data_IF_507390581620
#
_entry.id   IF_507390581620
#
_cell.length_a   1.000
_cell.length_b   1.000
_cell.length_c   1.000
_cell.angle_alpha   90.00
_cell.angle_beta   90.00
_cell.angle_gamma   90.00
#
_symmetry.space_group_name_H-M   'P 1'
#
loop_
_entity.id
_entity.type
_entity.pdbx_description
1 polymer ?
#
# COMPACT_ATOMS: atom_id res chain seq x y z
N UNK A 1 -9.93 7.85 35.99
CA UNK A 1 -9.19 8.23 35.25
C UNK A 1 -8.50 6.88 34.65
N UNK A 2 -7.72 6.58 35.89
CA UNK A 2 -6.27 5.56 35.76
C UNK A 2 -6.58 4.11 35.23
N UNK A 3 -7.93 3.78 36.41
CA UNK A 3 -8.49 2.30 35.80
C UNK A 3 -8.91 2.23 34.22
N UNK A 4 -9.51 3.45 33.70
CA UNK A 4 -9.74 3.11 31.96
C UNK A 4 -8.48 3.12 30.81
N UNK A 5 -7.51 3.35 31.69
CA UNK A 5 -6.33 3.89 30.67
C UNK A 5 -5.19 2.59 31.30
N UNK A 6 -5.18 2.08 32.69
CA UNK A 6 -5.25 0.52 32.71
C UNK A 6 -5.95 -0.65 32.31
N UNK A 7 -7.43 -0.43 31.59
CA UNK A 7 -7.90 -1.54 31.03
C UNK A 7 -7.72 -1.58 29.44
N UNK A 8 -6.87 -0.19 28.98
CA UNK A 8 -6.55 0.26 27.38
C UNK A 8 -5.36 -0.61 27.47
N UNK A 9 -4.31 -0.80 28.60
CA UNK A 9 -2.85 -0.93 28.66
C UNK A 9 -3.43 -2.39 28.10
N UNK A 10 -3.88 -2.99 29.09
CA UNK A 10 -4.06 -4.54 28.99
C UNK A 10 -4.26 -5.35 28.11
N UNK A 11 -5.33 -4.20 27.28
CA UNK A 11 -6.05 -4.27 26.06
C UNK A 11 -4.72 -4.60 24.98
N UNK A 12 -4.08 -4.32 24.78
CA UNK A 12 -2.80 -3.52 24.54
C UNK A 12 -1.77 -4.56 24.30
N UNK A 13 -1.84 -5.01 25.60
CA UNK A 13 -0.61 -6.07 25.85
C UNK A 13 -1.24 -7.08 26.70
N UNK A 14 -1.88 -8.07 25.77
CA UNK A 14 -2.69 -9.36 26.81
C UNK A 14 -1.43 -10.02 27.49
N UNK A 15 -0.06 -9.89 26.92
CA UNK A 15 0.85 -11.14 27.48
C UNK A 15 1.79 -9.96 28.75
N UNK A 16 1.48 -8.89 29.16
CA UNK A 16 1.89 -8.45 30.09
C UNK A 16 0.62 -8.36 31.27
N UNK A 17 1.25 -9.08 32.36
CA UNK A 17 0.24 -9.71 33.27
C UNK A 17 -0.32 -8.22 33.97
N UNK A 18 -0.84 -8.39 35.25
CA UNK A 18 -1.61 -7.41 36.06
C UNK A 18 -0.65 -6.57 36.39
N UNK A 19 0.61 -6.27 37.15
CA UNK A 19 1.58 -5.78 37.13
C UNK A 19 2.21 -4.54 36.06
N UNK A 20 1.77 -3.73 35.86
CA UNK A 20 1.78 -2.80 34.82
C UNK A 20 2.96 -1.68 35.38
N UNK A 21 4.44 -0.92 34.59
CA UNK A 21 4.91 -0.30 35.27
C UNK A 21 4.34 0.77 35.49
N UNK A 22 4.47 1.39 36.74
CA UNK A 22 4.05 2.40 37.40
C UNK A 22 4.19 3.98 36.34
N UNK A 23 5.49 4.01 35.83
CA UNK A 23 6.10 4.95 34.71
C UNK A 23 5.39 4.65 33.41
N UNK A 24 4.81 3.65 32.71
CA UNK A 24 3.90 3.81 31.69
C UNK A 24 2.30 3.93 31.92
N UNK A 25 1.98 3.59 32.85
CA UNK A 25 0.45 4.90 33.40
C UNK A 25 0.35 6.08 33.56
N UNK A 26 1.49 6.84 34.32
CA UNK A 26 2.14 8.00 34.33
C UNK A 26 2.11 8.67 33.21
N UNK A 27 2.96 8.33 32.01
CA UNK A 27 2.82 8.78 30.71
C UNK A 27 1.67 8.92 29.96
N UNK A 28 1.07 7.67 30.02
CA UNK A 28 -0.30 7.25 29.42
C UNK A 28 -1.22 9.11 29.81
N UNK A 29 -1.73 8.81 31.24
CA UNK A 29 -2.02 9.37 32.10
C UNK A 29 -1.49 11.18 31.49
N UNK A 30 -0.61 11.72 31.42
CA UNK A 30 0.04 12.43 31.11
C UNK A 30 -0.49 13.40 29.16
N UNK A 31 -0.38 12.00 28.68
CA UNK A 31 -0.54 12.47 27.29
C UNK A 31 -1.81 12.29 26.92
N UNK A 32 -3.03 11.88 27.72
CA UNK A 32 -4.73 11.61 27.91
C UNK A 32 -4.53 13.36 28.47
N UNK A 33 -4.37 14.26 29.68
CA UNK A 33 -4.42 15.21 29.69
C UNK A 33 -3.96 16.00 29.39
N UNK A 34 -3.07 16.11 28.22
CA UNK A 34 -2.54 16.83 27.08
C UNK A 34 -3.38 16.97 26.04
N UNK A 35 -3.65 15.56 25.71
CA UNK A 35 -4.85 15.46 24.64
C UNK A 35 -5.90 16.25 24.60
N UNK A 36 -6.56 16.48 25.80
CA UNK A 36 -7.72 17.55 26.19
C UNK A 36 -7.56 18.50 25.85
N UNK A 37 -6.50 19.61 26.50
CA UNK A 37 -6.13 20.46 25.80
C UNK A 37 -6.04 20.61 24.87
N UNK A 38 -5.15 20.17 24.27
CA UNK A 38 -4.39 20.67 23.14
C UNK A 38 -5.85 20.09 21.81
N UNK A 39 -6.34 18.82 21.82
CA UNK A 39 -7.46 18.31 21.12
C UNK A 39 -8.83 18.78 21.13
N UNK A 40 -8.96 19.68 21.94
CA UNK A 40 -10.61 19.57 22.29
C UNK A 40 -11.61 19.74 21.20
N UNK A 41 -11.46 19.45 20.09
CA UNK A 41 -12.46 19.32 19.17
C UNK A 41 -12.71 18.64 18.24
N UNK A 42 -12.06 17.16 19.34
CA UNK A 42 -12.23 15.98 18.46
C UNK A 42 -13.78 15.67 18.10
N UNK A 43 -14.13 14.32 17.21
CA UNK A 43 -15.51 14.40 16.72
C UNK A 43 -15.83 13.21 17.93
N UNK A 44 -17.22 13.02 17.67
CA UNK A 44 -17.93 12.09 19.11
C UNK A 44 -17.68 10.65 19.20
N UNK A 45 -17.23 10.23 17.78
CA UNK A 45 -16.85 8.58 17.20
C UNK A 45 -14.89 8.55 17.53
N UNK A 46 -14.32 9.74 17.80
CA UNK A 46 -12.74 9.96 17.62
C UNK A 46 -12.39 10.33 19.17
N UNK A 47 -13.57 10.85 19.83
CA UNK A 47 -13.71 10.81 21.31
C UNK A 47 -13.25 9.44 22.35
N UNK A 48 -14.43 8.85 22.02
CA UNK A 48 -14.63 7.01 22.59
C UNK A 48 -12.88 6.33 22.65
N UNK A 49 -11.98 6.55 21.08
CA UNK A 49 -10.81 5.74 21.32
C UNK A 49 -9.81 6.89 21.62
N UNK A 50 -10.23 7.87 22.40
CA UNK A 50 -8.70 8.87 23.11
C UNK A 50 -7.69 8.07 23.78
N UNK A 51 -8.91 7.93 24.62
CA UNK A 51 -7.74 6.88 25.84
C UNK A 51 -7.01 5.50 25.54
N UNK A 52 -7.26 5.09 24.79
CA UNK A 52 -6.91 3.95 23.57
C UNK A 52 -5.48 4.41 22.57
N UNK A 53 -5.50 5.44 22.23
CA UNK A 53 -4.83 6.10 21.70
C UNK A 53 -3.57 6.78 22.20
N UNK A 54 -4.00 7.41 23.71
CA UNK A 54 -3.09 7.74 24.19
C UNK A 54 -1.65 6.83 24.95
N UNK A 55 -2.80 5.62 25.54
CA UNK A 55 -2.31 4.45 25.66
C UNK A 55 -1.57 3.84 24.36
N UNK A 56 -1.64 3.34 23.63
CA UNK A 56 -1.22 2.73 22.48
C UNK A 56 0.17 4.15 21.71
N UNK A 57 0.20 5.18 21.86
CA UNK A 57 0.90 6.06 22.10
C UNK A 57 2.70 5.71 22.83
N UNK A 58 1.67 6.02 24.34
CA UNK A 58 2.67 5.87 25.11
C UNK A 58 3.54 4.03 25.23
N UNK A 59 2.59 3.08 25.14
CA UNK A 59 3.58 2.16 24.55
C UNK A 59 4.38 2.32 23.53
N UNK A 60 4.02 2.67 22.60
CA UNK A 60 5.88 3.14 21.10
C UNK A 60 6.25 4.11 21.80
N UNK A 61 6.00 5.21 22.34
CA UNK A 61 7.56 6.26 22.91
C UNK A 61 8.47 4.70 24.15
N UNK A 62 7.57 4.53 24.92
CA UNK A 62 8.46 3.63 25.57
C UNK A 62 9.00 2.06 25.44
N UNK A 63 8.54 1.57 24.24
CA UNK A 63 8.83 0.41 23.64
C UNK A 63 10.27 -0.10 23.39
N UNK A 64 11.13 1.29 23.10
CA UNK A 64 12.86 0.72 23.47
C UNK A 64 13.17 0.54 24.99
N UNK A 65 12.76 1.73 25.86
CA UNK A 65 13.20 1.17 27.27
C UNK A 65 12.41 0.46 28.08
N UNK A 66 11.57 -0.19 27.97
CA UNK A 66 10.82 -1.38 28.91
C UNK A 66 10.81 -2.85 27.60
N UNK A 67 11.18 -2.97 27.24
CA UNK A 67 11.33 -3.64 26.09
C UNK A 67 9.90 -4.83 25.83
N UNK A 68 9.21 -3.82 25.38
CA UNK A 68 7.56 -4.18 25.40
C UNK A 68 7.09 -5.37 24.40
N UNK A 69 6.38 -6.25 24.17
CA UNK A 69 6.13 -7.50 22.68
C UNK A 69 5.50 -6.47 21.91
N UNK A 70 5.01 -6.94 20.97
CA UNK A 70 4.78 -6.62 19.78
C UNK A 70 3.31 -6.50 19.69
N UNK A 71 2.71 -5.14 19.92
CA UNK A 71 1.70 -4.78 20.02
C UNK A 71 0.72 -4.70 18.79
N UNK A 72 -0.50 -5.42 19.07
CA UNK A 72 -1.45 -5.31 17.93
C UNK A 72 -2.42 -4.86 18.23
N UNK A 73 -2.52 -3.28 17.77
CA UNK A 73 -3.93 -2.36 18.27
C UNK A 73 -4.99 -2.74 17.43
N UNK A 74 -6.15 -3.31 18.23
CA UNK A 74 -7.41 -3.44 18.16
C UNK A 74 -8.12 -2.71 18.67
N UNK A 75 -8.86 -1.11 18.18
CA UNK A 75 -9.12 -0.27 18.15
C UNK A 75 -10.79 -0.13 18.78
N UNK A 76 -11.52 0.37 19.14
CA UNK A 76 -13.11 0.33 19.53
C UNK A 76 -13.43 0.95 18.25
N UNK A 77 -12.72 1.33 17.06
CA UNK A 77 -13.55 2.56 15.87
C UNK A 77 -12.24 1.56 14.56
N UNK A 78 -13.30 1.98 13.74
CA UNK A 78 -12.96 1.81 11.96
C UNK A 78 -11.40 2.36 11.89
N UNK A 79 -10.85 0.90 11.54
CA UNK A 79 -9.08 1.46 11.16
C UNK A 79 -8.66 2.97 10.79
N UNK A 80 -9.89 3.04 9.77
CA UNK A 80 -9.33 4.42 9.29
C UNK A 80 -9.38 5.67 9.82
N UNK A 81 -10.36 5.54 10.54
CA UNK A 81 -10.16 6.50 12.06
C UNK A 81 -9.23 7.33 12.65
N UNK A 82 -9.22 5.46 13.26
CA UNK A 82 -8.27 5.20 14.28
C UNK A 82 -6.72 5.89 13.67
N UNK A 83 -6.13 5.49 12.81
CA UNK A 83 -5.06 5.92 12.25
C UNK A 83 -4.60 7.44 11.72
N UNK A 84 -6.31 7.83 11.58
CA UNK A 84 -6.01 9.39 11.29
C UNK A 84 -6.08 10.37 12.63
N UNK A 85 -6.91 9.37 13.75
CA UNK A 85 -6.89 9.83 15.25
C UNK A 85 -5.15 9.87 15.41
N UNK A 86 -5.22 8.95 15.34
CA UNK A 86 -3.53 8.04 16.26
C UNK A 86 -2.61 9.07 15.54
N UNK A 87 -2.38 9.43 14.78
CA UNK A 87 -1.30 11.04 13.54
C UNK A 87 -1.35 11.97 13.67
N UNK A 88 -2.57 12.07 14.32
CA UNK A 88 -3.38 13.59 14.64
C UNK A 88 -2.49 13.72 15.82
N UNK A 89 -3.53 13.07 17.34
CA UNK A 89 -2.32 13.50 18.44
C UNK A 89 -0.73 12.55 18.69
N UNK A 90 -0.37 11.77 18.03
CA UNK A 90 0.86 11.88 17.74
C UNK A 90 1.91 13.01 17.34
N UNK A 91 1.07 13.81 16.25
CA UNK A 91 2.35 15.32 15.91
C UNK A 91 2.03 16.11 17.17
N UNK A 92 0.42 16.37 17.57
CA UNK A 92 0.07 17.59 18.75
C UNK A 92 1.09 17.25 19.93
N UNK A 93 0.93 15.93 20.43
CA UNK A 93 1.69 15.64 21.55
C UNK A 93 3.34 15.58 21.36
N UNK A 94 4.15 15.43 19.93
CA UNK A 94 5.40 15.37 20.28
C UNK A 94 5.94 16.73 20.29
N UNK A 95 4.82 18.08 20.17
CA UNK A 95 5.31 19.39 20.36
C UNK A 95 6.01 19.67 21.59
N UNK A 96 5.61 19.44 22.92
CA UNK A 96 6.39 19.51 24.23
C UNK A 96 7.68 18.76 24.74
N UNK A 97 7.92 18.04 24.38
CA UNK A 97 9.21 17.40 24.50
C UNK A 97 10.34 17.38 23.55
N UNK A 98 11.07 18.70 23.91
CA UNK A 98 12.39 19.59 23.66
C UNK A 98 11.95 20.82 23.51
N UNK A 99 12.87 21.69 24.24
CA UNK A 99 13.46 23.18 23.65
C UNK A 99 14.40 22.39 22.37
N UNK A 100 13.74 22.78 21.21
CA UNK A 100 14.61 22.28 20.33
C UNK A 100 15.59 23.82 19.90
N UNK A 101 16.83 23.66 20.85
CA UNK A 101 18.42 24.28 20.27
C UNK A 101 17.79 25.64 19.25
N UNK A 102 17.79 27.02 19.37
CA UNK A 102 17.92 27.77 18.37
C UNK A 102 19.21 28.00 18.06
N UNK A 103 19.25 28.29 16.70
CA UNK A 103 20.49 28.00 16.16
C UNK A 103 20.83 29.95 16.41
N UNK A 104 22.11 29.91 17.05
CA UNK A 104 22.81 31.05 17.22
C UNK A 104 23.01 32.09 15.88
N UNK A 105 22.21 32.92 15.51
CA UNK A 105 22.92 33.52 14.59
C UNK A 105 21.96 35.01 13.90
N UNK A 106 21.94 35.93 14.78
CA UNK A 106 21.69 37.43 13.73
C UNK A 106 21.27 38.51 14.99
N UNK A 107 22.07 38.89 15.62
CA UNK A 107 21.81 40.42 16.62
C UNK A 107 21.33 41.22 15.43
N UNK A 108 20.15 41.68 15.87
CA UNK A 108 19.48 43.02 14.63
C UNK A 108 19.37 43.60 15.99
N UNK A 109 20.11 44.66 15.98
CA UNK A 109 19.66 45.86 16.92
C UNK A 109 18.60 46.83 16.87
N UNK A 110 17.74 47.25 17.84
CA UNK A 110 16.74 48.22 17.75
C UNK A 110 17.23 49.73 17.64
N UNK A 111 17.07 50.02 16.45
CA UNK A 111 16.99 51.25 15.82
C UNK A 111 16.50 52.28 16.83
N UNK A 112 17.08 53.17 17.33
CA UNK A 112 16.35 54.10 18.77
C UNK A 112 16.22 55.60 17.24
N UNK A 113 14.83 56.34 17.45
CA UNK A 113 14.33 57.54 17.16
C UNK A 113 13.41 57.98 18.12
N UNK A 114 13.89 58.65 19.46
CA UNK A 114 13.85 59.59 20.03
C UNK A 114 13.95 60.90 19.15
N UNK A 115 13.35 61.97 18.67
CA UNK A 115 12.31 62.86 19.84
C UNK A 115 11.44 63.85 18.96
N UNK A 116 10.53 64.18 19.09
CA UNK A 116 9.83 65.18 20.14
C UNK A 116 8.73 65.08 20.13
N UNK A 117 8.46 66.28 21.52
CA UNK A 117 6.86 66.43 21.59
C UNK A 117 6.25 67.91 21.89
N UNK A 118 4.61 67.90 21.69
CA UNK A 118 4.01 68.72 21.86
C UNK A 118 2.82 68.69 21.29
N UNK A 119 1.60 68.78 22.21
CA UNK A 119 0.37 68.58 21.97
C UNK A 119 -0.92 67.90 21.33
N UNK A 120 -1.72 67.65 22.73
CA UNK A 120 -3.58 67.15 22.22
C UNK A 120 -4.35 68.38 22.21
N UNK A 121 -5.59 68.49 21.93
CA UNK A 121 -6.47 67.06 21.37
C UNK A 121 -7.02 67.73 20.01
N UNK A 122 -7.33 66.80 18.99
CA UNK A 122 -8.70 66.88 18.31
C UNK A 122 -8.67 65.19 17.53
N UNK A 123 -9.87 64.95 17.52
CA UNK A 123 -11.05 64.31 17.04
C UNK A 123 -9.76 63.22 15.29
N UNK A 124 -9.88 61.84 15.54
CA UNK A 124 -9.36 61.20 14.59
C UNK A 124 -10.02 59.78 14.36
N UNK A 125 -10.57 59.04 13.33
CA UNK A 125 -11.27 57.84 13.72
C UNK A 125 -10.17 56.89 13.35
N UNK A 126 -9.77 56.02 13.78
CA UNK A 126 -9.26 54.64 14.03
C UNK A 126 -9.51 54.16 12.66
N UNK A 127 -9.05 53.47 11.31
CA UNK A 127 -9.71 52.63 10.63
C UNK A 127 -8.69 51.04 11.04
N UNK A 128 -10.26 50.26 11.15
CA UNK A 128 -10.38 48.49 11.32
C UNK A 128 -9.45 48.32 10.13
N UNK A 129 -8.85 46.94 10.22
CA UNK A 129 -8.03 46.17 9.14
C UNK A 129 -9.14 45.56 8.27
N UNK A 130 -9.36 46.15 7.09
CA UNK A 130 -10.29 45.11 6.16
C UNK A 130 -9.71 44.10 5.76
N UNK A 131 -10.34 42.92 6.32
CA UNK A 131 -10.00 41.47 5.88
C UNK A 131 -10.74 41.52 4.21
N UNK A 132 -9.93 41.61 3.42
CA UNK A 132 -10.07 41.41 1.99
C UNK A 132 -10.28 39.84 1.99
N UNK A 133 -11.21 39.46 1.32
CA UNK A 133 -11.65 38.00 1.14
C UNK A 133 -11.08 37.49 -0.04
N UNK A 134 -10.49 36.43 -0.33
CA UNK A 134 -9.26 35.85 -1.23
C UNK A 134 -10.80 35.66 -2.49
N UNK A 135 -10.23 35.97 -3.55
CA UNK A 135 -10.85 36.18 -4.79
C UNK A 135 -10.92 34.52 -5.31
N UNK A 136 -12.15 34.23 -5.98
CA UNK A 136 -12.70 33.31 -6.57
C UNK A 136 -11.78 32.36 -7.27
N UNK A 137 -10.74 33.15 -7.88
CA UNK A 137 -9.85 32.25 -8.75
C UNK A 137 -8.37 31.98 -7.94
N UNK A 138 -8.36 32.34 -6.68
CA UNK A 138 -7.05 31.98 -5.67
C UNK A 138 -7.86 30.33 -4.64
N UNK A 139 -9.22 30.73 -4.66
CA UNK A 139 -9.64 29.59 -3.70
C UNK A 139 -9.63 28.07 -4.81
N UNK A 140 -9.91 28.37 -5.90
CA UNK A 140 -10.23 27.43 -7.33
C UNK A 140 -8.70 26.77 -7.79
N UNK A 141 -7.67 27.84 -7.43
CA UNK A 141 -6.12 27.16 -7.91
C UNK A 141 -5.77 25.62 -6.67
N UNK A 142 -6.26 25.35 -6.12
CA UNK A 142 -5.98 23.89 -5.32
C UNK A 142 -6.43 23.04 -5.82
N UNK A 143 -7.93 23.16 -6.51
CA UNK A 143 -8.38 22.17 -7.23
C UNK A 143 -8.30 21.81 -8.88
N UNK A 144 -7.48 22.78 -9.48
CA UNK A 144 -7.38 22.58 -10.84
C UNK A 144 -5.68 21.47 -11.11
N UNK A 145 -5.45 20.48 -11.58
CA UNK A 145 -4.73 19.95 -11.85
C UNK A 145 -3.75 20.66 -13.33
N UNK A 146 -2.37 20.77 -12.99
CA UNK A 146 -1.84 21.11 -14.08
C UNK A 146 -1.43 20.45 -15.67
N UNK A 147 -2.36 21.05 -16.05
CA UNK A 147 -2.18 20.51 -17.87
C UNK A 147 -0.85 20.89 -18.60
N UNK A 148 -0.84 20.41 -19.12
CA UNK A 148 0.60 20.33 -19.16
C UNK A 148 1.14 21.43 -20.73
N UNK A 149 1.62 22.51 -20.37
CA UNK A 149 2.19 23.41 -20.94
C UNK A 149 2.64 24.66 -20.52
N UNK A 150 2.88 24.89 -19.35
CA UNK A 150 3.72 26.11 -18.97
C UNK A 150 5.30 26.01 -18.57
N UNK A 151 6.40 26.09 -19.54
CA UNK A 151 7.78 26.51 -18.74
C UNK A 151 7.63 27.79 -18.47
N UNK A 152 7.81 27.35 -16.84
CA UNK A 152 9.10 28.16 -15.89
C UNK A 152 9.18 28.18 -14.49
N UNK A 153 9.61 28.25 -14.04
CA UNK A 153 9.92 28.03 -12.27
C UNK A 153 9.52 26.66 -11.75
N UNK A 154 10.14 26.58 -10.65
CA UNK A 154 11.26 26.87 -9.91
C UNK A 154 11.79 25.31 -9.17
N UNK A 155 13.80 25.35 -9.39
CA UNK A 155 14.58 24.48 -9.08
C UNK A 155 14.10 24.12 -7.08
N UNK A 156 13.54 22.82 -6.87
CA UNK A 156 13.38 22.45 -5.53
C UNK A 156 13.81 21.51 -5.18
N UNK A 157 14.86 21.90 -4.42
CA UNK A 157 16.30 20.69 -3.53
C UNK A 157 15.61 19.39 -3.16
N UNK A 158 16.28 18.78 -3.81
CA UNK A 158 16.33 17.11 -2.63
C UNK A 158 15.35 17.30 -2.13
N UNK A 159 14.13 16.29 -2.67
CA UNK A 159 13.30 15.26 -1.96
C UNK A 159 12.90 14.11 -3.23
N UNK A 160 14.23 13.41 -3.78
CA UNK A 160 13.56 12.23 -4.92
C UNK A 160 14.45 11.14 -4.32
N UNK A 161 14.16 10.31 -3.26
CA UNK A 161 14.40 9.04 -2.82
C UNK A 161 13.55 8.00 -2.51
N UNK A 162 12.53 8.39 -1.92
CA UNK A 162 11.37 7.47 -1.37
C UNK A 162 10.98 6.82 -2.15
N UNK A 163 10.23 7.53 -3.65
CA UNK A 163 9.20 6.61 -4.46
C UNK A 163 9.92 5.10 -5.54
N UNK A 164 11.33 5.40 -5.24
CA UNK A 164 12.12 3.75 -5.80
C UNK A 164 12.19 2.75 -4.25
N UNK A 165 12.27 3.50 -3.19
CA UNK A 165 12.47 2.76 -1.99
C UNK A 165 11.48 1.84 -1.34
N UNK A 166 10.57 1.23 -2.52
CA UNK A 166 9.26 -0.19 -2.06
C UNK A 166 10.22 -1.40 -2.48
N UNK A 167 11.25 -1.40 -3.18
CA UNK A 167 12.33 -2.55 -3.48
C UNK A 167 13.29 -2.44 -3.41
N UNK A 168 14.49 -3.53 -2.35
CA UNK A 168 15.64 -3.51 -2.62
C UNK A 168 16.49 -3.73 -3.22
N UNK A 169 15.78 -3.94 -4.48
CA UNK A 169 16.17 -5.15 -5.82
C UNK A 169 16.92 -3.79 -6.69
N UNK A 170 18.12 -4.21 -7.45
CA UNK A 170 18.62 -3.38 -8.39
C UNK A 170 17.82 -2.77 -9.38
N UNK A 171 17.91 -1.52 -10.16
CA UNK A 171 17.35 -0.75 -10.80
C UNK A 171 17.22 -1.39 -11.97
N UNK A 172 18.43 -2.15 -12.69
CA UNK A 172 17.88 -3.13 -13.82
C UNK A 172 16.88 -3.94 -13.33
N UNK A 173 16.41 -4.96 -12.83
CA UNK A 173 15.91 -5.89 -12.38
C UNK A 173 14.17 -5.93 -13.44
N UNK A 174 13.88 -4.69 -12.69
CA UNK A 174 12.27 -4.76 -13.13
C UNK A 174 12.49 -4.65 -14.25
N UNK A 175 12.77 -3.51 -14.78
CA UNK A 175 12.84 -3.54 -16.78
C UNK A 175 13.32 -4.39 -17.56
N UNK A 176 14.32 -5.16 -17.08
CA UNK A 176 14.98 -6.48 -17.60
C UNK A 176 14.19 -7.38 -17.45
N UNK A 177 13.42 -7.77 -16.56
CA UNK A 177 12.00 -8.87 -16.24
C UNK A 177 11.17 -8.69 -17.02
N UNK A 178 10.46 -7.40 -17.01
CA UNK A 178 9.08 -6.83 -18.19
C UNK A 178 10.07 -6.98 -19.54
N UNK A 179 10.98 -6.85 -20.06
CA UNK A 179 11.42 -6.95 -21.22
C UNK A 179 11.20 -8.56 -21.77
N UNK A 180 12.22 -8.78 -21.19
CA UNK A 180 12.21 -10.61 -21.22
C UNK A 180 10.95 -11.30 -20.93
N UNK A 181 9.76 -10.84 -20.22
CA UNK A 181 8.69 -11.60 -20.32
C UNK A 181 7.93 -11.07 -21.32
N UNK A 182 8.06 -9.88 -22.08
CA UNK A 182 7.75 -9.39 -23.38
C UNK A 182 7.65 -10.01 -24.44
N UNK A 183 9.05 -10.58 -24.21
CA UNK A 183 9.79 -11.06 -25.43
C UNK A 183 9.42 -12.60 -25.73
N UNK A 184 9.56 -13.30 -24.44
CA UNK A 184 9.16 -14.76 -24.44
C UNK A 184 7.79 -14.56 -24.90
N UNK A 185 6.55 -13.86 -24.79
CA UNK A 185 5.16 -13.45 -25.02
C UNK A 185 4.99 -14.24 -23.10
N UNK A 186 5.43 -14.69 -21.97
CA UNK A 186 5.16 -14.91 -21.22
C UNK A 186 4.82 -13.87 -19.72
N UNK A 187 4.07 -12.33 -20.31
CA UNK A 187 3.90 -11.33 -19.06
C UNK A 187 3.29 -12.43 -18.02
N UNK A 188 2.93 -13.02 -17.78
CA UNK A 188 1.83 -12.97 -16.40
C UNK A 188 2.89 -13.80 -15.90
N UNK A 189 4.06 -14.26 -15.54
CA UNK A 189 5.32 -14.81 -15.27
C UNK A 189 6.15 -13.74 -14.52
N UNK A 190 6.45 -12.45 -15.14
CA UNK A 190 7.16 -11.45 -14.53
C UNK A 190 7.04 -11.05 -13.36
N UNK A 191 5.66 -10.86 -12.73
CA UNK A 191 5.03 -10.98 -10.85
C UNK A 191 6.16 -11.94 -10.01
N UNK A 192 5.88 -13.15 -10.42
CA UNK A 192 6.83 -14.59 -10.00
C UNK A 192 8.08 -14.46 -9.44
N UNK A 193 8.53 -14.13 -11.11
CA UNK A 193 10.38 -13.63 -11.02
C UNK A 193 10.60 -13.23 -10.12
N UNK A 194 9.63 -11.71 -10.51
CA UNK A 194 10.34 -10.49 -9.48
C UNK A 194 10.30 -11.16 -7.48
N UNK A 195 9.24 -12.04 -7.58
CA UNK A 195 8.91 -12.40 -5.92
C UNK A 195 10.07 -12.92 -5.65
N UNK A 196 10.50 -14.40 -6.74
CA UNK A 196 11.68 -15.16 -6.20
C UNK A 196 12.87 -13.88 -6.04
N UNK A 197 13.17 -13.31 -7.17
CA UNK A 197 14.43 -12.42 -7.29
C UNK A 197 14.40 -11.68 -5.26
N UNK A 198 13.11 -10.48 -5.08
CA UNK A 198 12.93 -10.29 -3.77
C UNK A 198 13.25 -11.35 -2.48
N UNK A 199 12.50 -12.50 -2.86
CA UNK A 199 12.66 -13.30 -1.72
C UNK A 199 14.17 -14.04 -1.46
N UNK A 200 14.89 -14.13 -2.48
CA UNK A 200 16.37 -14.34 -2.40
C UNK A 200 17.28 -12.96 -2.59
N UNK A 201 17.28 -12.26 -2.33
CA UNK A 201 18.22 -11.22 -2.56
C UNK A 201 17.72 -9.92 -1.24
N UNK A 202 16.25 -10.08 -0.89
CA UNK A 202 15.56 -8.80 0.31
C UNK A 202 14.82 -9.86 0.82
N UNK A 203 15.35 -11.03 2.01
CA UNK A 203 14.24 -12.12 2.74
C UNK A 203 13.80 -10.60 3.38
N UNK A 204 12.69 -11.10 3.83
CA UNK A 204 11.60 -9.74 4.62
C UNK A 204 12.02 -8.40 4.55
N UNK A 205 12.25 -8.05 3.30
CA UNK A 205 13.00 -6.49 2.97
C UNK A 205 14.30 -6.11 3.33
N UNK A 206 14.96 -7.04 4.27
CA UNK A 206 16.16 -6.74 4.28
C UNK A 206 17.25 -7.50 3.14
N UNK A 207 17.97 -6.88 2.75
CA UNK A 207 19.43 -7.23 1.95
C UNK A 207 20.11 -8.34 2.46
N UNK A 208 20.33 -9.59 1.90
CA UNK A 208 20.73 -10.10 2.63
C UNK A 208 22.48 -10.27 2.36
N UNK A 209 23.15 -11.01 3.70
CA UNK A 209 24.24 -11.16 4.17
C UNK A 209 24.83 -12.36 3.04
N UNK A 210 24.26 -12.71 2.27
CA UNK A 210 24.71 -14.31 1.16
C UNK A 210 25.51 -13.36 0.10
N UNK A 211 26.79 -13.26 0.25
CA UNK A 211 27.87 -12.78 -0.52
C UNK A 211 27.74 -13.53 -2.06
N UNK A 212 27.42 -14.56 -2.54
CA UNK A 212 27.91 -14.89 -3.85
C UNK A 212 26.22 -14.45 -4.44
N UNK A 213 25.14 -14.15 -3.92
CA UNK A 213 23.46 -13.78 -4.21
C UNK A 213 24.03 -11.86 -4.91
N UNK A 214 24.85 -11.40 -3.85
CA UNK A 214 25.77 -9.75 -4.02
C UNK A 214 26.38 -9.85 -5.09
N UNK A 215 27.20 -10.89 -5.34
CA UNK A 215 28.18 -10.92 -6.32
C UNK A 215 27.70 -11.25 -8.08
N UNK A 216 26.67 -12.36 -7.67
CA UNK A 216 26.46 -12.68 -9.02
C UNK A 216 24.66 -12.66 -9.30
N UNK A 217 24.04 -11.61 -9.07
CA UNK A 217 22.72 -11.33 -9.20
C UNK A 217 22.05 -11.40 -10.67
N UNK A 218 22.74 -10.79 -11.96
CA UNK A 218 22.54 -11.05 -13.25
C UNK A 218 22.40 -13.28 -13.41
N UNK A 219 23.34 -13.79 -12.73
CA UNK A 219 23.59 -15.33 -12.87
C UNK A 219 22.27 -16.07 -12.45
N UNK A 220 21.96 -15.37 -11.04
CA UNK A 220 20.53 -15.76 -10.16
C UNK A 220 19.86 -15.51 -11.29
N UNK A 221 19.25 -14.12 -11.26
CA UNK A 221 17.88 -13.98 -12.69
C UNK A 221 17.78 -14.88 -13.34
N UNK A 222 19.19 -15.54 -14.16
CA UNK A 222 18.62 -16.51 -15.34
C UNK A 222 18.43 -17.41 -14.43
N UNK A 223 18.83 -17.75 -13.81
CA UNK A 223 18.70 -19.24 -12.91
C UNK A 223 17.09 -19.50 -12.32
N UNK A 224 16.54 -17.95 -11.57
CA UNK A 224 15.16 -17.86 -11.01
C UNK A 224 14.27 -18.45 -12.73
N UNK A 225 14.52 -17.07 -13.80
CA UNK A 225 14.25 -17.69 -15.04
C UNK A 225 13.79 -18.56 -15.63
N UNK A 226 15.01 -19.38 -15.63
CA UNK A 226 14.79 -20.63 -15.94
C UNK A 226 13.75 -21.80 -15.29
N UNK A 227 14.19 -21.91 -14.05
CA UNK A 227 12.92 -22.50 -12.53
C UNK A 227 11.88 -22.16 -13.01
N UNK A 228 11.58 -21.11 -13.04
CA UNK A 228 9.95 -20.28 -13.37
C UNK A 228 9.32 -21.11 -14.81
N UNK A 229 9.96 -21.03 -15.38
CA UNK A 229 9.66 -21.38 -17.52
C UNK A 229 9.80 -22.93 -17.08
N UNK A 230 10.39 -23.60 -16.68
CA UNK A 230 10.95 -24.74 -16.60
C UNK A 230 9.42 -25.34 -15.82
N UNK A 231 9.07 -24.72 -14.67
CA UNK A 231 7.89 -24.94 -13.97
C UNK A 231 6.76 -24.70 -14.55
N UNK A 232 6.58 -23.80 -15.59
CA UNK A 232 5.42 -23.61 -16.02
C UNK A 232 5.07 -24.55 -17.31
N UNK A 233 6.07 -25.00 -18.07
CA UNK A 233 6.01 -25.90 -19.05
C UNK A 233 5.82 -26.89 -18.25
N UNK A 234 6.28 -27.81 -17.42
CA UNK A 234 6.27 -29.16 -16.77
C UNK A 234 4.71 -28.89 -16.39
N UNK A 235 4.16 -28.06 -15.67
CA UNK A 235 2.24 -27.85 -15.46
C UNK A 235 2.19 -27.58 -16.86
N UNK A 236 2.19 -27.23 -17.85
CA UNK A 236 1.01 -27.16 -18.70
C UNK A 236 1.31 -28.34 -19.78
N UNK A 237 2.49 -28.75 -19.98
CA UNK A 237 2.52 -29.97 -20.73
C UNK A 237 2.81 -31.45 -20.35
N UNK A 238 3.09 -31.30 -18.67
CA UNK A 238 2.67 -32.79 -18.27
C UNK A 238 4.46 -33.55 -18.11
N UNK A 239 5.04 -33.24 -18.99
CA UNK A 239 6.66 -33.32 -19.19
C UNK A 239 7.37 -33.13 -18.12
N UNK A 240 8.40 -33.98 -17.71
CA UNK A 240 9.23 -33.83 -16.97
C UNK A 240 10.41 -32.88 -17.61
N UNK A 241 11.75 -32.65 -16.49
CA UNK A 241 12.58 -32.18 -17.22
C UNK A 241 13.67 -32.88 -18.42
N UNK A 242 13.83 -32.78 -18.80
CA UNK A 242 14.61 -33.90 -20.52
C UNK A 242 15.94 -33.13 -20.37
N UNK A 243 17.18 -33.60 -19.88
CA UNK A 243 18.46 -32.99 -20.59
C UNK A 243 18.51 -32.17 -21.90
N UNK A 244 17.71 -33.40 -22.92
CA UNK A 244 17.27 -32.77 -24.01
C UNK A 244 16.94 -30.78 -24.09
N UNK A 245 16.24 -30.70 -23.10
CA UNK A 245 15.36 -29.41 -23.22
C UNK A 245 16.48 -28.07 -22.46
N UNK A 246 17.17 -28.84 -21.69
CA UNK A 246 17.80 -28.09 -21.17
C UNK A 246 19.03 -27.11 -22.10
N UNK A 247 19.78 -27.75 -22.26
CA UNK A 247 20.81 -26.60 -23.41
C UNK A 247 20.12 -25.81 -24.11
N UNK A 248 19.16 -26.00 -24.99
CA UNK A 248 18.73 -24.76 -26.02
C UNK A 248 17.60 -23.85 -25.02
N UNK A 249 17.04 -24.23 -23.64
CA UNK A 249 16.83 -23.28 -23.09
C UNK A 249 17.32 -22.19 -22.92
N UNK A 250 18.92 -23.06 -21.79
CA UNK A 250 20.23 -22.07 -21.36
C UNK A 250 20.58 -20.79 -22.26
N UNK A 251 20.63 -21.65 -23.90
CA UNK A 251 20.81 -20.71 -24.71
C UNK A 251 20.35 -19.35 -24.70
N UNK A 252 19.04 -19.62 -25.33
CA UNK A 252 17.93 -18.95 -25.21
C UNK A 252 17.61 -17.80 -24.42
N UNK A 253 18.04 -18.36 -23.13
CA UNK A 253 18.27 -17.49 -21.54
C UNK A 253 19.40 -16.17 -22.00
N UNK A 254 20.54 -16.92 -22.16
CA UNK A 254 21.79 -16.22 -22.36
C UNK A 254 22.01 -15.43 -23.36
N UNK A 255 21.13 -15.69 -24.62
CA UNK A 255 20.68 -14.48 -25.43
C UNK A 255 19.75 -13.58 -25.14
N UNK A 256 18.67 -13.91 -24.61
CA UNK A 256 17.87 -13.11 -23.79
C UNK A 256 18.73 -12.06 -23.18
N UNK A 257 19.26 -12.35 -22.57
CA UNK A 257 20.41 -11.20 -21.39
C UNK A 257 21.04 -10.57 -21.99
N UNK A 258 21.63 -10.82 -23.53
CA UNK A 258 22.84 -10.03 -24.05
C UNK A 258 22.00 -9.26 -24.59
N UNK A 259 20.46 -9.28 -25.26
CA UNK A 259 19.92 -8.49 -26.09
C UNK A 259 19.44 -7.28 -24.68
N UNK A 260 19.02 -7.93 -23.64
CA UNK A 260 18.27 -7.25 -22.30
C UNK A 260 19.27 -6.30 -22.33
N UNK A 261 20.87 -6.12 -22.29
CA UNK A 261 21.44 -5.28 -21.71
C UNK A 261 22.02 -4.28 -23.08
N UNK A 262 21.19 -4.51 -24.10
CA UNK A 262 21.53 -3.59 -25.26
C UNK A 262 20.22 -2.73 -25.30
N UNK A 263 19.19 -3.27 -25.22
CA UNK A 263 17.63 -3.13 -25.90
C UNK A 263 17.23 -2.08 -24.45
N UNK A 264 17.30 -2.47 -23.36
CA UNK A 264 16.67 -2.09 -21.80
C UNK A 264 17.08 -0.58 -21.64
N UNK A 265 16.22 0.19 -21.90
CA UNK A 265 16.87 1.57 -21.19
C UNK A 265 16.11 1.74 -19.62
N UNK A 266 16.82 1.69 -18.62
CA UNK A 266 16.49 2.72 -17.32
C UNK A 266 16.13 3.26 -17.12
N UNK A 267 14.98 4.18 -17.16
CA UNK A 267 14.45 5.40 -17.11
C UNK A 267 15.11 6.35 -15.49
N UNK A 268 15.47 7.51 -15.86
CA UNK A 268 15.76 8.50 -14.74
C UNK A 268 17.28 8.16 -14.00
N UNK A 269 17.88 7.53 -14.31
CA UNK A 269 19.31 6.62 -13.89
C UNK A 269 20.14 7.02 -14.80
N UNK A 270 21.64 7.47 -14.76
CA UNK A 270 22.98 7.29 -14.60
C UNK A 270 22.77 5.72 -15.42
N UNK A 271 23.70 5.73 -16.31
CA UNK A 271 23.63 4.21 -17.47
C UNK A 271 24.79 3.58 -16.31
N UNK A 272 25.93 3.69 -15.54
CA UNK A 272 26.14 3.32 -14.60
C UNK A 272 25.65 2.65 -13.56
N UNK A 273 24.98 3.67 -12.75
CA UNK A 273 23.57 3.19 -11.90
C UNK A 273 22.55 2.06 -12.37
N UNK A 274 22.39 2.74 -13.58
CA UNK A 274 21.00 1.65 -13.92
C UNK A 274 21.48 -0.06 -13.73
N UNK A 275 22.88 0.11 -14.11
CA UNK A 275 23.20 -1.29 -14.09
C UNK A 275 24.50 -1.95 -13.36
N UNK A 276 24.23 -1.46 -11.95
CA UNK A 276 24.40 -1.63 -10.69
C UNK A 276 24.63 -3.25 -10.48
N UNK A 277 25.94 -4.03 -10.55
CA UNK A 277 25.88 -5.60 -10.16
C UNK A 277 25.72 -6.47 -11.22
N UNK A 278 25.47 -5.75 -12.61
CA UNK A 278 25.24 -6.10 -14.08
C UNK A 278 26.49 -7.35 -14.42
N UNK A 279 26.49 -8.62 -14.61
CA UNK A 279 27.59 -8.98 -15.06
C UNK A 279 27.49 -9.71 -16.37
N UNK A 280 28.37 -9.90 -17.46
CA UNK A 280 28.20 -11.09 -18.47
C UNK A 280 28.48 -12.70 -18.11
N UNK A 281 26.90 -13.50 -18.07
CA UNK A 281 27.07 -14.60 -17.86
C UNK A 281 27.54 -15.52 -18.93
N UNK A 282 28.42 -16.28 -18.18
CA UNK A 282 28.88 -17.59 -19.43
C UNK A 282 28.12 -18.51 -18.58
N UNK A 283 28.41 -20.13 -19.70
CA UNK A 283 27.37 -21.06 -19.71
C UNK A 283 27.84 -21.51 -18.39
N UNK A 284 28.98 -21.61 -17.77
CA UNK A 284 29.16 -21.60 -16.81
C UNK A 284 28.49 -21.60 -15.34
N UNK A 285 28.76 -19.95 -15.34
CA UNK A 285 28.44 -19.07 -14.26
C UNK A 285 26.59 -19.46 -14.18
N UNK A 286 26.25 -19.80 -15.65
CA UNK A 286 24.44 -20.02 -15.52
C UNK A 286 24.53 -21.40 -14.68
N UNK A 287 25.28 -22.42 -15.21
CA UNK A 287 24.96 -23.86 -14.44
C UNK A 287 25.48 -24.14 -13.02
N UNK A 288 26.26 -22.97 -12.45
CA UNK A 288 26.63 -22.97 -11.16
C UNK A 288 25.50 -22.17 -10.25
N UNK A 289 25.10 -20.83 -11.09
CA UNK A 289 24.00 -20.81 -9.71
C UNK A 289 22.79 -21.48 -10.50
N UNK A 290 21.80 -22.41 -10.84
CA UNK A 290 21.41 -23.68 -10.78
C UNK A 290 21.66 -24.67 -10.05
N UNK A 291 22.79 -25.10 -9.93
CA UNK A 291 23.54 -25.77 -8.78
C UNK A 291 22.89 -25.26 -7.67
N UNK A 292 23.78 -24.03 -7.29
CA UNK A 292 23.71 -22.94 -5.73
C UNK A 292 21.63 -22.45 -5.93
N UNK A 293 20.86 -22.57 -6.49
CA UNK A 293 19.62 -22.30 -6.26
C UNK A 293 18.98 -23.70 -5.31
N UNK A 294 19.23 -25.03 -6.06
CA UNK A 294 19.01 -26.29 -6.05
C UNK A 294 19.74 -26.47 -4.53
N UNK A 295 20.84 -26.11 -3.94
CA UNK A 295 21.93 -26.40 -2.70
C UNK A 295 21.17 -25.52 -1.67
N UNK A 296 20.34 -24.51 -1.86
CA UNK A 296 20.23 -23.66 -0.83
C UNK A 296 18.30 -23.89 -0.65
N UNK A 297 18.24 -24.75 -1.46
CA UNK A 297 16.91 -25.22 -1.35
C UNK A 297 15.35 -23.45 -1.81
N UNK A 298 16.00 -22.57 -2.10
CA UNK A 298 15.14 -21.59 -2.47
C UNK A 298 13.75 -21.42 -3.25
N UNK A 299 13.87 -22.84 -3.93
CA UNK A 299 12.46 -23.27 -4.34
C UNK A 299 11.43 -23.63 -3.45
N UNK A 300 12.00 -24.05 -2.29
CA UNK A 300 10.96 -24.43 -1.14
C UNK A 300 10.32 -23.14 -0.86
N UNK A 301 10.30 -22.06 -1.42
CA UNK A 301 9.43 -21.26 -0.72
C UNK A 301 8.20 -20.62 -1.62
N UNK A 302 7.06 -19.90 -0.82
CA UNK A 302 5.70 -19.95 -1.35
C UNK A 302 5.77 -19.57 -2.63
N UNK A 303 6.86 -17.97 -2.98
CA UNK A 303 6.32 -17.84 -4.41
C UNK A 303 6.73 -18.50 -5.50
N UNK A 304 7.26 -19.70 -5.14
CA UNK A 304 7.73 -20.80 -5.98
C UNK A 304 6.53 -22.08 -6.63
N UNK A 305 6.19 -22.11 -5.20
CA UNK A 305 4.64 -23.29 -5.18
C UNK A 305 3.80 -22.49 -5.76
N UNK A 306 3.28 -21.26 -5.72
CA UNK A 306 2.27 -20.47 -6.35
C UNK A 306 2.34 -20.22 -7.54
N UNK A 307 3.30 -20.86 -8.46
CA UNK A 307 3.69 -20.41 -9.75
C UNK A 307 2.64 -21.98 -10.37
N UNK A 308 1.92 -22.62 -9.45
CA UNK A 308 0.93 -23.64 -9.54
C UNK A 308 -0.80 -22.77 -10.07
N UNK A 309 -0.62 -21.87 -9.30
CA UNK A 309 -1.95 -20.80 -9.10
C UNK A 309 -2.20 -20.21 -10.12
N UNK A 310 -0.76 -19.52 -10.38
CA UNK A 310 -0.70 -18.50 -11.78
C UNK A 310 -0.90 -19.21 -13.00
N UNK A 311 -0.33 -20.74 -12.78
CA UNK A 311 -0.64 -21.28 -14.52
C UNK A 311 -2.32 -21.82 -14.55
N UNK A 312 -2.85 -22.22 -13.47
CA UNK A 312 -4.06 -22.33 -13.22
C UNK A 312 -4.91 -21.46 -13.84
N UNK A 313 -4.67 -20.30 -13.13
CA UNK A 313 -5.26 -18.92 -13.31
C UNK A 313 -5.60 -18.66 -15.06
N UNK A 314 -3.96 -18.69 -15.38
CA UNK A 314 -3.99 -18.33 -17.00
C UNK A 314 -4.79 -19.38 -17.83
N UNK A 315 -5.10 -20.70 -17.70
CA UNK A 315 -5.33 -21.56 -18.16
C UNK A 315 -6.48 -21.20 -18.57
N UNK A 316 -7.50 -20.75 -16.82
CA UNK A 316 -8.81 -20.43 -16.50
C UNK A 316 -9.42 -19.53 -17.42
N UNK A 317 -8.28 -18.44 -17.63
CA UNK A 317 -8.44 -16.85 -18.42
C UNK A 317 -8.60 -17.63 -19.45
N UNK A 318 -7.91 -18.32 -20.48
CA UNK A 318 -7.74 -18.51 -22.06
C UNK A 318 -9.09 -19.38 -21.89
N UNK A 319 -9.65 -20.33 -21.11
CA UNK A 319 -11.14 -21.19 -21.70
C UNK A 319 -11.77 -20.10 -21.86
N UNK A 320 -11.83 -18.92 -20.94
CA UNK A 320 -12.86 -17.87 -20.76
C UNK A 320 -13.13 -17.54 -21.95
N UNK A 321 -12.06 -17.01 -22.53
CA UNK A 321 -11.63 -16.56 -23.57
C UNK A 321 -11.83 -17.33 -25.12
N UNK A 322 -11.44 -18.12 -24.50
CA UNK A 322 -12.17 -19.60 -25.77
C UNK A 322 -13.51 -19.08 -26.35
N UNK A 323 -14.40 -19.57 -25.03
CA UNK A 323 -15.77 -20.23 -25.01
C UNK A 323 -16.55 -18.23 -25.50
N UNK A 324 -15.92 -17.63 -25.12
CA UNK A 324 -16.43 -16.08 -26.05
C UNK A 324 -15.69 -15.56 -27.47
N UNK A 325 -15.44 -16.97 -28.23
CA UNK A 325 -14.84 -16.68 -29.59
C UNK A 325 -15.52 -17.25 -30.34
N UNK A 326 -17.21 -17.93 -30.12
CA UNK A 326 -18.12 -18.61 -30.93
C UNK A 326 -19.17 -17.50 -31.05
N UNK A 327 -19.41 -16.10 -30.85
CA UNK A 327 -20.36 -15.60 -31.07
C UNK A 327 -19.60 -13.80 -31.45
N UNK A 328 -20.42 -13.81 -32.45
CA UNK A 328 -20.73 -12.65 -33.27
C UNK A 328 -19.81 -11.29 -32.75
N UNK A 329 -19.11 -10.95 -34.42
CA UNK A 329 -18.24 -9.56 -33.82
C UNK A 329 -18.86 -8.14 -33.01
N UNK A 330 -18.53 -7.75 -31.36
CA UNK A 330 -18.95 -7.28 -30.85
C UNK A 330 -17.65 -6.48 -30.39
N UNK A 331 -17.56 -4.99 -30.24
CA UNK A 331 -16.84 -4.27 -30.37
C UNK A 331 -16.06 -4.56 -29.04
N UNK A 332 -14.92 -4.78 -29.38
CA UNK A 332 -14.01 -4.51 -27.82
C UNK A 332 -13.97 -3.05 -26.83
N UNK A 333 -14.91 -3.69 -25.83
CA UNK A 333 -14.98 -2.70 -24.72
C UNK A 333 -14.28 -2.85 -23.68
N UNK A 334 -13.28 -2.07 -24.12
CA UNK A 334 -12.35 -1.88 -23.24
C UNK A 334 -12.88 -1.34 -21.53
N UNK A 335 -12.74 -3.06 -20.88
CA UNK A 335 -12.96 -3.40 -19.64
C UNK A 335 -11.30 -2.69 -18.49
N UNK A 336 -11.93 -1.10 -18.46
CA UNK A 336 -11.36 -0.76 -16.91
C UNK A 336 -11.78 -1.59 -15.90
N UNK A 337 -10.42 -2.38 -15.62
CA UNK A 337 -10.89 -2.68 -13.93
C UNK A 337 -11.07 -1.52 -12.98
N UNK A 338 -11.82 -1.25 -12.81
CA UNK A 338 -12.37 -0.70 -11.53
C UNK A 338 -13.38 -0.86 -10.77
N UNK A 339 -13.56 -1.16 -9.35
CA UNK A 339 -14.45 -1.63 -8.98
C UNK A 339 -15.36 -2.83 -9.41
N UNK A 340 -15.02 -4.33 -9.17
CA UNK A 340 -15.88 -5.14 -9.27
C UNK A 340 -16.79 -5.39 -7.76
N UNK A 341 -16.81 -4.10 -7.13
CA UNK A 341 -17.92 -3.52 -5.89
C UNK A 341 -18.83 -3.17 -6.05
N UNK A 342 -19.64 -3.30 -7.35
CA UNK A 342 -21.02 -3.30 -7.58
C UNK A 342 -21.31 -4.82 -6.19
N UNK A 343 -21.55 -4.25 -5.22
CA UNK A 343 -22.35 -5.13 -3.91
C UNK A 343 -23.40 -5.49 -3.96
N UNK A 344 -23.03 -7.01 -4.25
CA UNK A 344 -24.58 -8.05 -4.20
C UNK A 344 -25.76 -7.16 -3.53
N UNK A 345 -25.42 -6.24 -2.28
CA UNK A 345 -26.43 -6.07 -1.77
C UNK A 345 -27.23 -4.67 -2.65
N UNK A 346 -26.92 -4.09 -3.17
CA UNK A 346 -27.39 -2.78 -4.39
C UNK A 346 -28.06 -3.42 -5.68
N UNK A 347 -27.58 -5.02 -5.72
CA UNK A 347 -27.98 -5.27 -7.64
C UNK A 347 -29.49 -5.84 -6.56
N UNK A 348 -30.36 -4.84 -6.97
CA UNK A 348 -32.31 -5.08 -7.12
C UNK A 348 -32.58 -5.83 -8.26
N UNK A 349 -31.62 -5.53 -9.14
CA UNK A 349 -31.81 -5.75 -10.82
C UNK A 349 -31.84 -7.26 -11.68
N UNK A 350 -30.57 -7.93 -10.71
CA UNK A 350 -30.51 -9.27 -11.76
C UNK A 350 -31.94 -9.92 -11.83
N UNK A 351 -31.64 -10.82 -13.07
CA UNK A 351 -32.63 -11.82 -13.23
C UNK A 351 -32.63 -12.82 -12.32
N UNK A 352 -32.05 -13.35 -11.23
CA UNK A 352 -31.90 -13.85 -9.85
C UNK A 352 -33.14 -13.22 -8.78
N UNK A 353 -32.48 -12.27 -9.36
CA UNK A 353 -33.29 -11.21 -7.90
C UNK A 353 -34.82 -11.07 -8.48
N UNK A 354 -35.03 -11.01 -9.71
CA UNK A 354 -36.32 -10.68 -10.33
C UNK A 354 -37.35 -11.94 -10.41
N UNK A 355 -36.80 -13.21 -10.36
CA UNK A 355 -37.57 -14.03 -10.12
C UNK A 355 -38.10 -14.79 -8.70
N UNK A 356 -37.03 -14.59 -8.09
CA UNK A 356 -37.78 -14.22 -6.40
C UNK A 356 -38.68 -13.34 -6.08
N UNK A 357 -38.88 -12.27 -6.70
CA UNK A 357 -39.46 -11.06 -6.59
C UNK A 357 -40.95 -11.63 -7.08
N UNK A 358 -40.91 -12.31 -8.10
CA UNK A 358 -42.21 -13.04 -8.90
C UNK A 358 -42.85 -14.09 -7.90
N UNK A 359 -41.81 -14.73 -7.44
CA UNK A 359 -42.47 -16.10 -6.85
C UNK A 359 -42.89 -15.04 -5.32
N UNK A 360 -42.29 -14.67 -4.77
CA UNK A 360 -42.72 -13.85 -3.25
C UNK A 360 -43.91 -11.96 -3.76
N UNK A 361 -44.18 -12.09 -5.13
CA UNK A 361 -45.62 -11.51 -5.35
C UNK A 361 -46.80 -12.65 -5.92
N UNK A 362 -46.82 -13.52 -6.59
CA UNK A 362 -47.67 -14.36 -6.29
C UNK A 362 -47.79 -15.02 -4.95
N UNK A 363 -46.97 -15.48 -3.76
CA UNK A 363 -47.22 -15.58 -3.05
C UNK A 363 -47.85 -14.76 -1.97
N UNK A 364 -47.78 -13.33 -2.41
CA UNK A 364 -48.71 -12.27 -1.29
C UNK A 364 -50.20 -12.05 -2.29
N UNK A 365 -50.20 -12.52 -3.69
CA UNK A 365 -51.06 -12.32 -4.05
C UNK A 365 -52.21 -13.50 -3.63
N UNK A 366 -51.85 -15.07 -3.55
CA UNK A 366 -52.79 -16.03 -3.01
C UNK A 366 -53.10 -15.63 -1.48
N UNK A 367 -52.01 -15.08 -1.22
CA UNK A 367 -52.53 -14.86 0.80
C UNK A 367 -53.24 -13.65 0.77
N UNK A 368 -53.42 -12.39 0.02
CA UNK A 368 -54.53 -11.34 -0.44
C UNK A 368 -55.68 -12.29 -0.43
N UNK A 369 -56.14 -12.93 -1.53
CA UNK A 369 -57.34 -13.83 -1.83
C UNK A 369 -57.77 -14.63 -1.25
N UNK A 370 -56.80 -15.39 -0.09
CA UNK A 370 -57.14 -16.05 0.99
C UNK A 370 -57.79 -15.47 1.58
N UNK A 371 -57.37 -14.00 2.26
CA UNK A 371 -57.46 -13.06 3.76
C UNK A 371 -58.77 -12.60 2.75
N UNK A 372 -59.08 -12.11 1.47
CA UNK A 372 -60.29 -11.44 0.92
C UNK A 372 -61.54 -12.67 0.72
N UNK A 373 -61.45 -13.67 0.82
CA UNK A 373 -62.07 -15.04 1.15
C UNK A 373 -62.65 -15.38 2.20
N UNK A 374 -61.86 -14.93 3.12
CA UNK A 374 -62.27 -15.06 4.79
C UNK A 374 -63.09 -14.45 4.90
N UNK A 375 -62.56 -12.81 4.71
CA UNK A 375 -63.57 -11.58 4.81
C UNK A 375 -64.65 -11.67 4.76
N UNK A 376 -64.86 -12.11 3.47
CA UNK A 376 -66.35 -12.51 2.86
C UNK A 376 -67.12 -13.31 3.12
N UNK A 377 -66.75 -14.39 3.83
CA UNK A 377 -67.16 -15.48 4.52
C UNK A 377 -67.61 -15.33 6.37
N UNK A 378 -67.27 -13.81 6.31
CA UNK A 378 -67.35 -13.44 7.68
C UNK A 378 -69.13 -12.57 7.22
N UNK A 379 -69.39 -12.19 6.53
CA UNK A 379 -70.32 -10.54 6.20
C UNK A 379 -71.94 -11.51 5.67
N UNK A 380 -71.76 -12.74 5.51
CA UNK A 380 -73.12 -13.54 5.07
C UNK A 380 -73.16 -14.40 6.39
N UNK A 381 -74.03 -13.47 7.33
CA UNK A 381 -74.88 -14.08 8.39
C UNK A 381 -76.02 -12.98 8.53
N UNK A 382 -76.90 -12.53 7.47
CA UNK A 382 -77.97 -11.77 8.20
C UNK A 382 -79.31 -12.55 8.09
#
# INVERSE_FOLDING_TARGET
MSRQIEQALLSLMPTHGSDLPPALVELAGSLLAQSRHQASTLKADEEIARTYACANIACDRLKITLDLPPIEPRPPIPPRIYKRLYTHLDNILRSHSTPTRATPGRTRTPGSRFRDADNSPASGSRPLPSRATPTKEQSLAQFRTPTKGATDTPTKSTRKKEAFARVNLQAWIHPTTRWVCAETDHKKLAPTILAGMENIITPAGRRTDDEWVLQNPTALFAAIYFFVTMRVKALASGEGIDREGYVPLRKEILALLARARSEVTVKDLAEEDAWEGWSTVKSKDFDDAVAKVNERAWLTGDWYQGIADVVKLSQRSHLEDVEMQNEETIPKMQIKKADTMFQDKYDFLSEAKRTKYMHWKEDMFTKIVLSTAQGAAMEVDT
#
